data_IF_930655109923
#
_entry.id   IF_930655109923
#
_cell.length_a   1.000
_cell.length_b   1.000
_cell.length_c   1.000
_cell.angle_alpha   90.00
_cell.angle_beta   90.00
_cell.angle_gamma   90.00
#
_symmetry.space_group_name_H-M   'P 1'
#
loop_
_entity.id
_entity.type
_entity.pdbx_description
1 polymer ?
#
# COMPACT_ATOMS: atom_id res chain seq x y z
N UNK A 1 -6.03 -21.21 15.32
CA UNK A 1 -5.97 -19.80 15.93
C UNK A 1 -7.88 -19.83 16.83
N UNK A 2 -7.84 -19.49 18.14
CA UNK A 2 -8.52 -19.44 19.35
C UNK A 2 -8.74 -18.25 19.98
N UNK A 3 -9.81 -17.98 20.85
CA UNK A 3 -10.41 -17.10 21.36
C UNK A 3 -10.80 -17.52 22.37
N UNK A 4 -10.50 -17.23 23.46
CA UNK A 4 -11.43 -17.47 25.30
C UNK A 4 -12.01 -16.14 25.36
N UNK A 5 -13.43 -16.29 25.58
CA UNK A 5 -13.76 -15.47 25.96
C UNK A 5 -14.26 -15.18 27.40
N UNK A 6 -14.14 -13.94 28.16
CA UNK A 6 -14.73 -13.46 29.71
C UNK A 6 -16.26 -13.86 29.55
N UNK A 7 -16.34 -13.47 31.21
CA UNK A 7 -18.31 -13.59 31.46
C UNK A 7 -19.19 -12.97 30.94
N UNK A 8 -18.86 -11.70 30.27
CA UNK A 8 -19.53 -10.55 29.50
C UNK A 8 -19.04 -10.84 28.10
N UNK A 9 -18.73 -12.32 27.17
CA UNK A 9 -18.34 -12.31 26.43
C UNK A 9 -17.67 -11.38 25.28
N UNK A 10 -16.51 -10.98 26.29
CA UNK A 10 -15.30 -9.82 25.10
C UNK A 10 -14.26 -10.90 25.50
N UNK A 11 -13.38 -10.83 24.07
CA UNK A 11 -12.10 -11.76 23.97
C UNK A 11 -10.93 -11.15 25.62
N UNK A 12 -11.06 -12.10 25.97
CA UNK A 12 -9.79 -12.08 27.26
C UNK A 12 -9.09 -12.62 26.62
N UNK A 13 -8.33 -13.74 25.98
CA UNK A 13 -7.14 -14.00 25.61
C UNK A 13 -7.40 -14.62 24.05
N UNK A 14 -6.46 -14.21 23.38
CA UNK A 14 -6.14 -15.21 21.87
C UNK A 14 -4.74 -16.21 22.06
N UNK A 15 -5.31 -17.45 21.20
CA UNK A 15 -4.68 -17.77 21.31
C UNK A 15 -4.22 -18.91 19.76
N UNK A 16 -2.80 -17.97 19.13
CA UNK A 16 -2.24 -18.12 18.07
C UNK A 16 -1.63 -19.84 17.69
N UNK A 17 -1.91 -20.66 18.58
CA UNK A 17 -1.06 -22.03 18.68
C UNK A 17 -1.41 -22.94 20.09
N UNK A 18 -1.64 -24.25 19.66
CA UNK A 18 -2.42 -25.18 20.76
C UNK A 18 -1.33 -24.88 21.96
N UNK A 19 -1.32 -24.49 23.00
CA UNK A 19 -0.11 -24.36 24.58
C UNK A 19 -1.67 -24.83 25.65
N UNK A 20 -0.55 -25.22 26.68
CA UNK A 20 -1.10 -25.74 27.56
C UNK A 20 -1.89 -24.48 28.28
N UNK A 21 -2.87 -24.90 29.18
CA UNK A 21 -3.48 -23.54 29.39
C UNK A 21 -4.07 -24.03 31.04
N UNK A 22 -4.55 -23.24 32.11
CA UNK A 22 -5.16 -22.91 33.18
C UNK A 22 -5.97 -22.27 33.39
N UNK A 23 -7.43 -22.95 33.80
CA UNK A 23 -8.61 -22.57 34.00
C UNK A 23 -9.23 -22.84 35.21
N UNK A 24 -9.53 -21.75 35.76
CA UNK A 24 -10.08 -21.99 37.48
C UNK A 24 -9.32 -22.96 38.05
N UNK A 25 -8.09 -22.80 38.41
CA UNK A 25 -7.38 -24.19 39.02
C UNK A 25 -6.92 -25.18 38.02
N UNK A 26 -7.40 -25.75 36.88
CA UNK A 26 -7.38 -26.79 36.40
C UNK A 26 -6.68 -27.13 34.99
N UNK A 27 -5.56 -27.77 35.02
CA UNK A 27 -4.86 -27.27 34.15
C UNK A 27 -5.15 -28.63 32.58
N UNK A 28 -5.01 -27.71 31.75
CA UNK A 28 -5.39 -28.09 30.27
C UNK A 28 -4.00 -28.64 29.92
N UNK A 29 -3.95 -29.81 29.19
CA UNK A 29 -2.66 -30.00 28.04
C UNK A 29 -2.94 -29.13 26.88
N UNK A 30 -2.27 -28.94 25.58
CA UNK A 30 -1.77 -28.48 24.75
C UNK A 30 -3.03 -29.02 23.53
N UNK A 31 -2.77 -30.44 23.66
CA UNK A 31 -3.85 -31.56 22.66
C UNK A 31 -5.51 -31.21 23.06
N UNK A 32 -6.03 -30.31 24.02
CA UNK A 32 -7.44 -30.03 23.81
C UNK A 32 -7.78 -29.28 22.54
N UNK A 33 -6.74 -28.52 21.94
CA UNK A 33 -6.82 -27.63 20.94
C UNK A 33 -6.90 -28.78 19.68
N UNK A 34 -6.66 -29.55 19.63
CA UNK A 34 -6.51 -30.40 18.42
C UNK A 34 -7.29 -31.88 18.57
N UNK A 35 -7.71 -32.22 19.52
CA UNK A 35 -8.53 -33.35 20.12
C UNK A 35 -9.88 -33.26 20.37
N UNK A 36 -10.17 -32.01 20.99
CA UNK A 36 -11.63 -31.77 21.32
C UNK A 36 -12.54 -31.29 20.20
N UNK A 37 -13.64 -31.55 20.76
CA UNK A 37 -14.97 -31.00 19.15
C UNK A 37 -14.96 -29.32 20.05
N UNK A 38 -15.33 -28.75 18.87
CA UNK A 38 -15.79 -26.89 19.19
C UNK A 38 -16.92 -27.01 20.39
N UNK A 39 -17.72 -28.04 20.49
CA UNK A 39 -18.55 -27.60 22.00
C UNK A 39 -17.97 -27.54 23.27
N UNK A 40 -17.17 -29.15 23.00
CA UNK A 40 -16.07 -29.46 24.18
C UNK A 40 -15.61 -28.17 24.55
N UNK A 41 -14.55 -27.31 23.83
CA UNK A 41 -13.90 -26.39 23.85
C UNK A 41 -15.13 -24.99 23.75
N UNK A 42 -15.84 -24.87 23.62
CA UNK A 42 -17.11 -23.84 23.74
C UNK A 42 -17.34 -23.98 25.55
N UNK A 43 -17.42 -25.09 26.02
CA UNK A 43 -17.67 -25.30 27.73
C UNK A 43 -17.14 -24.34 28.22
N UNK A 44 -15.41 -24.25 27.82
CA UNK A 44 -14.58 -23.21 28.88
C UNK A 44 -14.69 -22.24 28.12
N UNK A 45 -15.71 -21.62 27.28
CA UNK A 45 -15.48 -20.30 26.47
C UNK A 45 -14.39 -20.15 25.53
N UNK A 46 -13.83 -21.13 25.27
CA UNK A 46 -12.45 -21.02 24.08
C UNK A 46 -13.47 -21.40 22.48
N UNK A 47 -13.17 -20.38 21.60
CA UNK A 47 -13.95 -20.39 20.54
C UNK A 47 -13.05 -20.52 19.12
N UNK A 48 -13.30 -21.07 18.20
CA UNK A 48 -12.00 -21.21 16.98
C UNK A 48 -12.31 -19.61 16.22
N UNK A 49 -11.41 -19.04 15.75
CA UNK A 49 -11.45 -18.09 15.31
C UNK A 49 -11.93 -17.92 13.34
N UNK A 50 -12.75 -17.62 12.75
CA UNK A 50 -12.32 -17.68 11.70
C UNK A 50 -12.23 -16.17 11.03
N UNK A 51 -11.82 -16.23 9.94
CA UNK A 51 -10.94 -15.36 9.23
C UNK A 51 -11.87 -14.88 7.93
N UNK A 52 -12.38 -13.58 8.16
CA UNK A 52 -13.42 -13.25 7.48
C UNK A 52 -12.55 -12.60 6.02
N UNK A 53 -11.58 -12.38 5.93
CA UNK A 53 -10.46 -12.05 4.87
C UNK A 53 -9.14 -12.94 5.14
N UNK A 54 -8.08 -12.75 4.27
CA UNK A 54 -6.98 -12.92 4.00
C UNK A 54 -6.44 -11.87 4.47
N UNK A 55 -4.66 -11.76 4.72
CA UNK A 55 -3.91 -11.22 4.83
C UNK A 55 -3.20 -10.66 3.48
N UNK A 56 -3.34 -9.45 3.28
CA UNK A 56 -3.33 -8.62 1.95
C UNK A 56 -2.05 -9.11 1.21
N UNK A 57 -1.41 -8.93 0.10
CA UNK A 57 -0.09 -8.74 -0.04
C UNK A 57 0.81 -7.60 0.38
N UNK A 58 1.74 -7.71 1.41
CA UNK A 58 2.62 -6.75 1.56
C UNK A 58 3.12 -5.75 0.74
N UNK A 59 3.72 -6.16 -0.42
CA UNK A 59 4.07 -5.43 -1.07
C UNK A 59 3.53 -4.17 -1.93
N UNK A 60 1.76 -4.46 -2.39
CA UNK A 60 0.92 -3.55 -2.65
C UNK A 60 0.03 -2.90 -1.69
N UNK A 61 0.11 -3.72 -0.28
CA UNK A 61 -0.94 -3.37 0.98
C UNK A 61 0.16 -2.88 2.35
N UNK A 62 -0.39 -1.70 2.66
CA UNK A 62 -0.22 -1.50 4.38
C UNK A 62 -1.66 -2.97 4.89
N UNK A 63 -0.89 -3.81 5.74
CA UNK A 63 -1.75 -4.52 6.30
C UNK A 63 -1.83 -4.50 7.76
N UNK A 64 -2.63 -4.21 8.49
CA UNK A 64 -2.94 -4.09 9.95
C UNK A 64 -2.89 -5.21 10.72
N UNK A 65 -2.72 -5.53 11.57
CA UNK A 65 -2.64 -6.90 12.93
C UNK A 65 -4.15 -6.86 12.84
N UNK A 66 -4.48 -8.04 12.36
CA UNK A 66 -6.02 -8.54 12.59
C UNK A 66 -6.84 -7.94 13.60
N UNK A 67 -8.10 -7.42 14.16
CA UNK A 67 -8.99 -7.13 14.59
C UNK A 67 -9.89 -8.13 14.66
N UNK A 68 -10.33 -8.58 15.94
CA UNK A 68 -11.22 -9.30 16.48
C UNK A 68 -13.18 -9.56 17.04
N UNK A 69 -13.87 -10.18 16.36
CA UNK A 69 -14.72 -9.77 17.19
C UNK A 69 -15.48 -10.91 17.11
N UNK A 70 -16.19 -10.80 18.53
CA UNK A 70 -17.78 -11.92 18.72
C UNK A 70 -18.99 -11.62 17.82
N UNK A 71 -19.22 -12.61 17.28
CA UNK A 71 -20.61 -12.42 17.11
C UNK A 71 -21.56 -13.47 17.77
N UNK A 72 -22.89 -12.97 17.78
CA UNK A 72 -24.09 -12.79 18.19
C UNK A 72 -25.28 -13.14 17.45
N UNK A 73 -26.24 -14.36 17.97
CA UNK A 73 -27.42 -14.53 17.25
C UNK A 73 -28.59 -13.28 18.10
N UNK A 74 -29.83 -13.04 17.56
CA UNK A 74 -31.03 -12.43 18.01
C UNK A 74 -30.76 -12.39 19.30
N UNK A 75 -31.00 -13.55 20.31
CA UNK A 75 -30.97 -13.78 21.62
C UNK A 75 -29.31 -13.45 21.91
N UNK A 76 -28.87 -12.80 21.48
CA UNK A 76 -27.46 -12.40 22.48
C UNK A 76 -26.53 -13.20 23.05
N UNK A 77 -26.73 -15.14 22.20
CA UNK A 77 -25.78 -16.03 22.31
C UNK A 77 -24.81 -15.98 21.30
N UNK A 78 -23.67 -15.74 21.82
CA UNK A 78 -22.27 -16.16 20.95
C UNK A 78 -22.18 -17.44 20.18
N UNK A 79 -22.42 -16.73 18.89
CA UNK A 79 -22.37 -17.97 17.81
C UNK A 79 -21.00 -17.78 17.15
N UNK A 80 -19.84 -17.10 17.44
CA UNK A 80 -18.03 -17.13 16.80
C UNK A 80 -17.43 -16.14 17.35
N UNK A 81 -16.19 -16.57 17.24
CA UNK A 81 -15.37 -15.08 16.94
C UNK A 81 -15.26 -15.13 15.48
N UNK A 82 -14.63 -14.02 14.68
CA UNK A 82 -14.36 -13.87 13.49
C UNK A 82 -12.94 -12.83 13.74
N UNK A 83 -12.26 -12.96 12.86
CA UNK A 83 -10.82 -12.07 12.68
C UNK A 83 -10.75 -11.21 11.56
N UNK A 84 -10.55 -9.87 11.45
CA UNK A 84 -10.96 -9.18 9.93
C UNK A 84 -9.27 -8.58 9.95
N UNK A 85 -8.30 -8.72 8.78
CA UNK A 85 -7.58 -8.01 8.33
C UNK A 85 -8.14 -6.48 7.88
N UNK A 86 -7.56 -5.27 8.12
CA UNK A 86 -7.65 -3.82 7.32
C UNK A 86 -6.59 -4.16 5.76
N UNK A 87 -6.29 -4.37 4.85
CA UNK A 87 -5.52 -4.67 3.83
C UNK A 87 -5.81 -2.63 3.31
N UNK A 88 -5.13 -1.77 3.68
CA UNK A 88 -5.31 -0.50 2.77
C UNK A 88 -3.97 -0.73 1.50
N UNK A 89 -4.26 -0.14 0.73
CA UNK A 89 -3.60 -0.22 -0.54
C UNK A 89 -2.90 0.69 -0.77
N UNK A 90 -1.11 0.72 -1.12
CA UNK A 90 0.32 1.60 -0.79
C UNK A 90 -0.71 2.72 -1.75
N UNK A 91 0.26 4.31 -1.27
CA UNK A 91 0.13 4.85 -2.60
C UNK A 91 0.71 4.35 -3.97
N UNK A 92 0.21 4.92 -4.69
CA UNK A 92 0.40 4.90 -6.19
C UNK A 92 1.30 5.36 -6.74
N UNK A 93 1.96 7.05 -6.10
CA UNK A 93 2.36 8.15 -6.36
C UNK A 93 2.78 8.49 -5.33
N UNK A 94 3.73 9.48 -5.39
CA UNK A 94 4.68 9.99 -4.39
C UNK A 94 3.93 10.96 -3.26
N UNK A 95 4.16 10.87 -2.06
CA UNK A 95 3.07 11.41 -0.89
C UNK A 95 4.16 12.71 -0.36
N UNK A 96 3.71 13.75 -0.32
CA UNK A 96 4.16 14.60 0.26
C UNK A 96 3.48 15.18 1.17
N UNK A 97 4.28 16.15 2.14
CA UNK A 97 4.21 16.61 3.52
C UNK A 97 3.78 18.36 3.03
N UNK A 98 2.44 18.55 3.17
CA UNK A 98 1.55 19.94 3.23
C UNK A 98 1.46 20.41 4.27
N UNK A 99 2.86 21.55 4.43
CA UNK A 99 2.68 22.03 6.08
C UNK A 99 1.63 23.43 5.48
N UNK A 100 0.69 23.24 6.44
CA UNK A 100 -0.65 23.99 5.93
C UNK A 100 -1.37 24.63 7.22
N UNK A 101 -2.06 26.30 6.90
CA UNK A 101 -2.40 27.07 8.21
C UNK A 101 -2.97 26.33 9.35
N UNK A 102 -4.15 25.40 9.01
CA UNK A 102 -4.59 24.56 9.58
C UNK A 102 -5.15 23.33 9.03
N UNK A 103 -5.00 22.14 9.43
CA UNK A 103 -5.66 20.66 9.11
C UNK A 103 -7.33 20.19 9.53
N UNK A 104 -7.49 21.40 10.13
CA UNK A 104 -9.01 21.16 11.13
C UNK A 104 -10.07 21.11 9.61
N UNK A 105 -10.98 19.66 10.04
CA UNK A 105 -12.06 19.77 8.76
C UNK A 105 -11.77 18.64 7.82
N UNK A 106 -10.39 18.42 7.53
CA UNK A 106 -9.19 17.27 6.94
C UNK A 106 -9.71 15.88 7.44
N UNK A 107 -9.77 15.19 6.84
CA UNK A 107 -9.70 13.75 7.29
C UNK A 107 -9.02 13.08 6.44
N UNK A 108 -8.20 11.62 6.48
CA UNK A 108 -7.71 10.87 5.98
C UNK A 108 -8.36 10.06 4.96
N UNK A 109 -8.20 9.95 3.57
CA UNK A 109 -9.21 9.54 2.40
C UNK A 109 -9.70 10.77 1.60
N UNK A 110 -9.45 12.07 2.20
CA UNK A 110 -10.24 13.26 1.79
C UNK A 110 -9.41 13.49 0.54
N UNK A 111 -10.27 13.98 -0.36
CA UNK A 111 -9.71 14.54 -1.64
C UNK A 111 -9.33 16.32 -1.30
N UNK A 112 -8.33 16.41 -2.11
CA UNK A 112 -7.71 18.03 -2.28
C UNK A 112 -8.14 18.81 -3.48
N UNK A 113 -7.92 19.92 -3.56
CA UNK A 113 -7.87 20.78 -5.10
C UNK A 113 -7.69 22.25 -4.89
N UNK A 114 -6.73 22.22 -5.60
CA UNK A 114 -6.54 23.98 -5.80
C UNK A 114 -7.73 25.20 -6.33
N UNK A 115 -8.91 24.52 -6.55
CA UNK A 115 -10.27 25.38 -7.10
C UNK A 115 -11.63 24.19 -6.45
N UNK A 116 -12.47 25.23 -6.88
CA UNK A 116 -13.77 25.27 -5.89
C UNK A 116 -14.61 23.65 -6.39
N UNK A 117 -13.41 23.20 -7.76
CA UNK A 117 -14.19 22.17 -8.48
C UNK A 117 -13.47 21.32 -8.76
N UNK A 118 -13.79 19.56 -7.94
CA UNK A 118 -12.58 18.87 -8.18
C UNK A 118 -12.50 18.34 -9.46
N UNK A 119 -13.08 18.02 -10.12
CA UNK A 119 -12.80 17.07 -11.52
C UNK A 119 -12.02 18.21 -12.72
N UNK A 120 -11.96 19.62 -12.51
CA UNK A 120 -11.63 20.41 -13.37
C UNK A 120 -10.61 20.92 -12.84
N UNK A 121 -9.82 21.22 -11.75
CA UNK A 121 -8.86 21.39 -10.79
C UNK A 121 -7.56 21.01 -11.37
N UNK A 122 -6.48 21.86 -11.69
CA UNK A 122 -5.56 21.78 -12.57
C UNK A 122 -4.71 20.60 -11.65
N UNK A 123 -4.82 20.99 -10.07
CA UNK A 123 -3.85 20.03 -9.24
C UNK A 123 -5.10 19.48 -8.18
N UNK A 124 -4.62 18.15 -8.07
CA UNK A 124 -5.08 17.31 -7.31
C UNK A 124 -4.45 16.28 -6.10
N UNK A 125 -5.06 16.08 -5.35
CA UNK A 125 -4.61 14.98 -4.71
C UNK A 125 -5.31 13.95 -3.63
N UNK A 126 -4.87 13.31 -3.13
CA UNK A 126 -5.78 12.44 -1.84
C UNK A 126 -4.64 12.36 -0.38
N UNK A 127 -5.48 12.90 0.46
CA UNK A 127 -4.88 12.81 2.02
C UNK A 127 -5.04 11.08 2.42
N UNK A 128 -3.37 10.89 2.66
CA UNK A 128 -3.01 9.41 2.61
C UNK A 128 -3.03 9.62 4.39
N UNK A 129 -2.17 10.85 5.35
CA UNK A 129 -2.44 10.92 6.78
C UNK A 129 -2.61 12.63 6.66
N UNK A 130 -3.25 12.79 7.95
CA UNK A 130 -2.97 13.88 8.64
C UNK A 130 -2.64 14.41 10.12
N UNK A 131 -2.01 15.28 10.57
CA UNK A 131 -1.21 15.91 11.71
C UNK A 131 -1.84 17.67 12.17
N UNK A 132 -1.17 17.51 13.05
CA UNK A 132 -1.56 19.42 13.51
C UNK A 132 -0.48 19.60 12.22
N UNK A 133 -1.43 20.96 11.60
CA UNK A 133 -1.19 21.42 10.75
C UNK A 133 -0.43 21.14 9.74
N UNK A 134 -0.49 19.44 9.18
CA UNK A 134 0.34 18.73 8.37
C UNK A 134 -0.55 18.02 7.48
N UNK A 135 -1.02 17.79 6.23
CA UNK A 135 -1.47 17.13 5.39
C UNK A 135 -0.18 16.27 4.45
N UNK A 136 -0.53 14.70 4.25
CA UNK A 136 0.71 14.21 3.74
C UNK A 136 -0.13 13.85 2.36
N UNK A 137 -0.41 14.25 1.06
CA UNK A 137 -1.04 14.02 0.50
C UNK A 137 -0.53 13.20 -1.06
N UNK A 138 -0.93 12.33 -1.49
CA UNK A 138 -0.33 11.76 -2.48
C UNK A 138 -1.03 12.64 -3.68
N UNK A 139 0.40 13.17 -4.58
CA UNK A 139 -0.37 14.09 -5.78
C UNK A 139 -0.92 12.72 -6.94
N UNK A 140 -2.00 13.50 -7.41
CA UNK A 140 -2.64 12.81 -8.51
C UNK A 140 -2.70 13.55 -9.72
N UNK A 141 -2.65 14.76 -9.40
CA UNK A 141 -2.34 15.39 -10.74
C UNK A 141 -1.67 17.11 -10.42
N UNK A 142 -1.05 17.41 -11.32
CA UNK A 142 -0.56 18.87 -10.90
C UNK A 142 0.68 19.23 -10.19
N UNK A 143 1.25 20.16 -10.11
CA UNK A 143 2.32 20.24 -9.28
C UNK A 143 1.81 21.49 -8.14
N UNK A 144 2.37 21.22 -6.67
CA UNK A 144 1.41 21.72 -5.80
C UNK A 144 3.13 22.98 -5.13
N UNK A 145 2.82 23.72 -4.82
CA UNK A 145 3.99 24.64 -4.14
C UNK A 145 3.63 25.08 -2.86
N UNK A 146 4.42 26.10 -1.89
CA UNK A 146 4.01 27.13 -0.60
C UNK A 146 3.16 28.01 -1.28
N UNK A 147 2.18 28.48 -0.84
CA UNK A 147 1.27 29.73 -1.24
C UNK A 147 -0.34 29.00 -2.00
N UNK A 148 -0.28 28.00 -2.37
CA UNK A 148 -1.34 27.45 -3.31
C UNK A 148 -2.12 27.33 -1.85
N UNK A 149 -3.77 27.00 -2.20
CA UNK A 149 -4.70 27.10 -1.25
C UNK A 149 -4.99 25.23 -1.74
N UNK A 150 -5.19 24.71 -0.52
CA UNK A 150 -5.82 23.72 -0.87
C UNK A 150 -7.65 23.44 -0.24
N UNK A 151 -8.31 22.96 -0.95
CA UNK A 151 -9.48 23.07 -0.61
C UNK A 151 -9.96 21.44 -0.76
N UNK A 152 -10.83 21.13 0.56
CA UNK A 152 -10.63 19.53 0.87
C UNK A 152 -12.48 19.67 0.25
N UNK A 153 -12.28 18.19 0.04
CA UNK A 153 -13.33 17.11 -0.74
C UNK A 153 -13.32 15.85 -0.30
N UNK A 154 -14.89 15.42 -0.37
CA UNK A 154 -15.16 13.72 0.48
C UNK A 154 -14.09 12.53 -0.94
N UNK A 155 -14.16 11.66 -0.55
CA UNK A 155 -13.29 10.52 -1.49
C UNK A 155 -14.11 10.68 -2.69
N UNK A 156 -15.43 10.66 -2.70
CA UNK A 156 -16.24 10.94 -4.05
C UNK A 156 -16.22 12.03 -4.84
N UNK A 157 -14.92 13.71 -4.29
CA UNK A 157 -15.02 14.28 -5.18
C UNK A 157 -16.09 15.67 -5.07
N UNK A 158 -16.98 15.58 -4.04
CA UNK A 158 -17.58 16.47 -3.40
C UNK A 158 -17.14 17.55 -2.62
N UNK A 159 -17.69 18.76 -2.36
CA UNK A 159 -16.87 19.29 -1.50
C UNK A 159 -17.36 18.87 -0.35
N UNK A 160 -16.38 19.41 0.75
CA UNK A 160 -16.78 19.60 2.29
C UNK A 160 -17.92 19.73 2.72
N UNK A 161 -18.51 19.86 3.37
CA UNK A 161 -19.94 20.84 4.03
C UNK A 161 -19.25 20.62 5.85
N UNK A 162 -19.01 21.58 6.41
CA UNK A 162 -18.53 22.95 6.19
C UNK A 162 -17.61 23.11 5.11
N UNK A 163 -17.54 24.04 3.98
CA UNK A 163 -16.18 23.92 2.98
C UNK A 163 -15.35 24.11 3.85
N UNK A 164 -13.86 23.26 3.88
CA UNK A 164 -12.84 23.49 4.33
C UNK A 164 -11.97 23.67 3.27
N UNK A 165 -10.80 24.88 3.59
CA UNK A 165 -9.77 25.32 3.06
C UNK A 165 -8.78 25.50 3.80
N UNK A 166 -7.56 25.59 3.33
CA UNK A 166 -6.32 26.14 3.74
C UNK A 166 -5.21 26.10 2.76
N UNK A 167 -3.73 26.90 3.43
CA UNK A 167 -2.56 26.94 2.01
C UNK A 167 -1.58 26.61 2.72
N UNK A 168 -1.01 26.15 1.92
CA UNK A 168 -0.09 25.57 2.02
C UNK A 168 1.49 26.73 2.43
N UNK A 169 1.75 26.61 3.57
CA UNK A 169 2.50 27.45 4.26
C UNK A 169 4.35 27.48 3.76
N UNK A 170 4.99 25.92 3.47
CA UNK A 170 6.37 26.03 3.46
C UNK A 170 6.42 24.98 2.26
N UNK A 171 7.69 24.43 1.51
CA UNK A 171 7.63 24.41 0.57
C UNK A 171 7.43 22.80 0.69
N UNK A 172 7.15 22.11 -0.53
CA UNK A 172 6.51 20.43 -0.43
C UNK A 172 8.25 19.98 0.29
N UNK A 173 7.90 18.84 0.85
CA UNK A 173 8.79 17.67 1.11
C UNK A 173 8.31 16.35 1.48
N UNK A 174 9.20 15.86 0.69
CA UNK A 174 8.71 14.07 0.48
C UNK A 174 8.62 13.73 1.64
N UNK A 175 7.06 13.20 1.92
CA UNK A 175 7.23 11.82 2.98
C UNK A 175 6.65 10.59 2.63
N UNK A 176 6.79 9.72 1.33
CA UNK A 176 7.26 8.76 1.18
C UNK A 176 7.28 8.18 -0.84
N UNK A 177 7.95 7.63 -1.06
CA UNK A 177 7.80 7.09 -2.26
C UNK A 177 6.62 6.25 -2.86
N UNK A 178 5.75 6.52 -3.79
CA UNK A 178 4.96 5.59 -3.85
C UNK A 178 5.40 4.30 -5.28
N UNK A 179 4.05 3.85 -5.36
CA UNK A 179 4.53 2.05 -5.87
C UNK A 179 4.83 2.60 -7.70
N UNK A 180 4.34 3.69 -8.20
CA UNK A 180 5.04 3.73 -9.40
C UNK A 180 6.44 3.99 -9.51
N UNK A 181 7.11 4.40 -8.18
CA UNK A 181 8.59 4.61 -8.06
C UNK A 181 9.41 3.57 -8.09
N UNK A 182 8.89 2.43 -7.50
CA UNK A 182 9.37 1.11 -6.81
C UNK A 182 9.43 0.45 -8.14
N UNK A 183 8.45 0.21 -8.82
CA UNK A 183 8.14 -0.59 -10.36
C UNK A 183 9.32 0.79 -11.08
N UNK A 184 9.16 1.91 -11.25
CA UNK A 184 10.32 2.25 -11.87
C UNK A 184 12.07 1.92 -11.88
N UNK A 185 12.23 1.64 -10.72
CA UNK A 185 13.75 1.39 -10.17
C UNK A 185 13.66 -0.11 -10.57
N UNK A 186 12.53 -0.97 -10.60
CA UNK A 186 12.81 -2.37 -10.95
C UNK A 186 13.34 -2.45 -12.84
N UNK A 187 12.36 -1.70 -13.44
CA UNK A 187 12.71 -1.12 -15.05
C UNK A 187 14.16 -0.75 -14.74
N UNK A 188 14.88 0.33 -14.53
CA UNK A 188 15.93 0.47 -13.73
C UNK A 188 17.21 -0.38 -13.89
N UNK A 189 16.56 -1.16 -13.02
CA UNK A 189 17.83 -2.04 -12.44
C UNK A 189 17.77 -3.39 -13.40
N UNK A 190 16.92 -3.69 -14.28
CA UNK A 190 16.56 -4.61 -15.20
C UNK A 190 16.89 -4.30 -16.41
N UNK A 191 17.31 -3.00 -16.83
CA UNK A 191 17.86 -2.27 -17.89
C UNK A 191 19.63 -2.10 -17.30
N UNK A 192 19.65 -1.67 -16.07
CA UNK A 192 21.42 -2.00 -15.86
C UNK A 192 21.86 -3.12 -16.37
N UNK A 193 20.79 -4.30 -15.43
CA UNK A 193 21.43 -5.34 -15.71
C UNK A 193 22.01 -6.03 -17.36
N UNK A 194 20.75 -5.54 -18.30
CA UNK A 194 21.15 -6.02 -19.79
C UNK A 194 22.04 -5.28 -20.19
N UNK A 195 22.54 -3.97 -19.99
CA UNK A 195 23.68 -3.30 -20.67
C UNK A 195 24.97 -3.64 -19.91
N UNK A 196 24.98 -3.99 -18.90
CA UNK A 196 26.60 -3.85 -18.19
C UNK A 196 27.28 -4.92 -18.73
N UNK A 197 26.98 -6.07 -19.07
CA UNK A 197 27.92 -7.30 -20.12
C UNK A 197 28.35 -6.13 -20.99
N UNK A 198 27.69 -5.67 -22.14
CA UNK A 198 28.23 -4.53 -22.83
C UNK A 198 28.71 -3.00 -22.81
N UNK A 199 28.98 -2.53 -21.73
CA UNK A 199 29.55 -1.35 -21.46
C UNK A 199 31.23 -1.65 -21.79
N UNK A 200 31.63 -2.63 -21.55
CA UNK A 200 32.97 -2.89 -22.15
C UNK A 200 33.80 -2.32 -23.61
N UNK A 201 32.43 -2.15 -24.35
CA UNK A 201 32.75 -2.01 -25.60
C UNK A 201 33.00 -0.71 -25.93
N UNK A 202 32.48 0.18 -24.97
CA UNK A 202 32.31 1.71 -25.15
C UNK A 202 33.44 1.86 -24.62
N UNK A 203 34.28 1.59 -23.20
CA UNK A 203 35.39 1.69 -22.36
C UNK A 203 36.02 1.56 -23.33
N UNK A 204 36.41 0.11 -24.46
CA UNK A 204 37.45 -0.41 -25.25
C UNK A 204 37.60 1.06 -26.91
N UNK A 205 36.33 1.65 -26.94
CA UNK A 205 36.04 2.28 -27.89
C UNK A 205 36.88 4.03 -27.66
N UNK A 206 36.57 4.32 -26.53
CA UNK A 206 37.66 5.42 -25.62
C UNK A 206 38.87 5.02 -25.37
N UNK A 207 38.88 4.16 -24.89
CA UNK A 207 40.66 3.73 -24.95
C UNK A 207 41.51 3.10 -25.92
N UNK A 208 40.95 3.08 -27.47
CA UNK A 208 41.49 2.11 -28.21
C UNK A 208 41.04 2.86 -30.10
N UNK A 209 40.42 3.49 -30.25
CA UNK A 209 39.15 4.11 -30.67
C UNK A 209 38.66 2.95 -31.58
N UNK A 210 38.99 1.91 -31.48
CA UNK A 210 37.97 0.68 -32.17
C UNK A 210 36.20 0.83 -32.22
N UNK A 211 36.17 0.69 -33.25
CA UNK A 211 34.05 0.70 -33.29
C UNK A 211 33.74 -0.36 -32.62
N UNK A 212 32.57 0.37 -31.68
CA UNK A 212 31.68 -0.51 -31.56
C UNK A 212 30.36 -1.38 -32.10
N UNK A 213 30.63 -2.79 -32.07
CA UNK A 213 29.49 -3.53 -33.02
C UNK A 213 28.32 -3.17 -33.52
N UNK A 214 28.00 -3.34 -34.91
CA UNK A 214 26.58 -2.40 -34.57
C UNK A 214 25.26 -2.91 -34.13
N UNK A 215 25.60 -4.65 -34.39
CA UNK A 215 24.41 -5.66 -33.40
C UNK A 215 24.64 -5.07 -31.34
N UNK A 216 25.83 -4.60 -30.73
CA UNK A 216 26.08 -4.43 -29.54
C UNK A 216 25.04 -2.76 -29.52
N UNK A 217 24.86 -1.98 -30.95
CA UNK A 217 25.08 -0.71 -30.77
C UNK A 217 22.86 -0.77 -30.66
N UNK A 218 22.31 -1.87 -31.88
CA UNK A 218 21.37 -2.00 -31.99
C UNK A 218 20.74 -2.38 -30.83
N UNK A 219 20.86 -3.73 -29.95
CA UNK A 219 20.76 -4.33 -29.02
C UNK A 219 20.48 -3.49 -27.61
N UNK A 220 21.38 -2.88 -27.62
CA UNK A 220 21.54 -1.20 -25.98
C UNK A 220 20.35 -0.60 -26.89
N UNK A 221 20.35 0.15 -28.01
CA UNK A 221 19.17 1.21 -28.62
C UNK A 221 17.56 0.16 -27.71
N UNK A 222 17.65 -0.98 -28.25
CA UNK A 222 16.59 -1.58 -28.11
C UNK A 222 16.09 -1.75 -26.77
N UNK A 223 17.16 -2.06 -25.90
CA UNK A 223 17.51 -1.89 -24.14
C UNK A 223 16.55 -0.71 -23.67
N UNK A 224 17.13 0.63 -24.01
CA UNK A 224 16.68 1.84 -23.43
C UNK A 224 15.50 1.96 -23.94
N UNK A 225 14.95 1.54 -25.29
CA UNK A 225 13.60 2.32 -25.75
C UNK A 225 12.39 1.12 -25.00
N UNK A 226 12.74 0.04 -24.93
CA UNK A 226 11.97 -0.95 -23.80
C UNK A 226 11.86 -0.45 -22.67
N UNK A 227 12.71 -0.12 -21.73
CA UNK A 227 12.83 0.40 -20.72
C UNK A 227 12.13 1.51 -20.48
N UNK A 228 12.23 3.09 -21.56
CA UNK A 228 11.46 3.85 -21.70
C UNK A 228 9.62 3.74 -22.10
N UNK A 229 9.62 2.90 -22.95
CA UNK A 229 7.83 2.44 -22.89
C UNK A 229 7.70 1.95 -21.72
N UNK A 230 8.59 0.86 -21.13
CA UNK A 230 8.12 0.27 -19.40
C UNK A 230 7.85 1.35 -18.61
N UNK A 231 8.85 2.83 -18.41
CA UNK A 231 8.58 3.72 -17.77
C UNK A 231 7.21 4.19 -17.66
N UNK A 232 6.97 4.73 -19.00
CA UNK A 232 5.89 5.91 -19.48
C UNK A 232 4.73 5.06 -19.39
N UNK A 233 4.41 3.57 -19.78
CA UNK A 233 3.13 2.88 -19.14
C UNK A 233 2.82 2.55 -17.50
N UNK A 234 4.27 2.62 -17.28
CA UNK A 234 4.00 2.95 -15.55
C UNK A 234 3.12 4.11 -15.14
N UNK A 235 4.53 5.19 -15.43
CA UNK A 235 3.38 6.80 -15.38
C UNK A 235 2.48 6.81 -15.39
N UNK A 236 1.87 6.34 -16.85
CA UNK A 236 0.27 6.40 -17.02
C UNK A 236 -0.79 5.78 -16.20
N UNK A 237 -0.18 4.71 -15.13
CA UNK A 237 -1.26 4.04 -14.85
C UNK A 237 -2.02 4.96 -13.58
N UNK A 238 -3.50 4.31 -13.18
CA UNK A 238 -4.31 5.44 -12.41
C UNK A 238 -4.92 4.80 -10.88
N UNK A 239 -4.56 3.11 -10.96
CA UNK A 239 -4.61 2.61 -10.13
C UNK A 239 -3.41 1.19 -9.99
N UNK A 240 -3.64 0.62 -8.61
CA UNK A 240 -2.49 -0.56 -8.04
C UNK A 240 -2.75 -1.87 -9.22
N UNK A 241 -4.19 -1.91 -9.28
CA UNK A 241 -4.30 -2.75 -10.49
C UNK A 241 -3.63 -2.87 -11.72
N UNK A 242 -3.73 -1.44 -12.24
CA UNK A 242 -3.12 -1.28 -13.28
C UNK A 242 -1.53 -1.56 -13.44
N UNK A 243 -1.31 -1.36 -12.51
CA UNK A 243 0.60 -1.14 -12.08
C UNK A 243 0.78 -2.45 -12.25
N UNK A 244 0.16 -3.29 -11.77
CA UNK A 244 0.58 -4.12 -11.46
C UNK A 244 0.30 -5.49 -12.83
N UNK A 245 -0.66 -5.06 -13.47
CA UNK A 245 -0.70 -5.46 -14.88
C UNK A 245 0.54 -5.30 -15.92
N UNK A 246 1.11 -3.98 -15.76
CA UNK A 246 2.68 -4.04 -16.38
C UNK A 246 3.22 -5.41 -16.46
N UNK A 247 3.88 -5.65 -17.69
CA UNK A 247 4.32 -6.55 -17.73
C UNK A 247 5.97 -6.82 -17.99
N UNK A 248 6.70 -6.53 -16.75
CA UNK A 248 8.31 -5.95 -16.91
C UNK A 248 8.58 -6.96 -17.46
N UNK A 249 8.67 -8.37 -18.03
CA UNK A 249 9.70 -9.32 -18.12
C UNK A 249 9.30 -9.66 -19.68
N UNK A 250 8.18 -9.10 -20.51
CA UNK A 250 7.93 -9.27 -22.04
C UNK A 250 8.48 -8.13 -22.92
N UNK A 251 8.78 -8.48 -24.04
CA UNK A 251 9.26 -7.73 -24.73
C UNK A 251 10.92 -6.92 -25.22
N UNK A 252 11.53 -7.42 -24.22
CA UNK A 252 13.20 -6.98 -24.15
C UNK A 252 13.84 -7.27 -24.89
N UNK A 253 14.82 -7.04 -26.05
CA UNK A 253 15.88 -7.71 -26.95
C UNK A 253 16.69 -8.97 -26.68
N UNK A 254 16.58 -9.93 -27.60
CA UNK A 254 17.33 -10.99 -27.10
C UNK A 254 18.32 -10.57 -27.30
N UNK A 255 19.01 -11.28 -25.90
CA UNK A 255 20.70 -11.16 -25.52
C UNK A 255 21.96 -11.42 -27.14
N UNK A 256 22.38 -10.65 -27.01
CA UNK A 256 23.63 -11.05 -28.20
C UNK A 256 24.87 -11.73 -27.52
N UNK A 257 24.98 -12.60 -28.41
CA UNK A 257 26.53 -13.67 -27.69
C UNK A 257 27.54 -13.09 -27.60
#
# INVERSE_FOLDING_TARGET
>A
MWARLNNDDNIAQLYTRPIGITLDGVQYPASIFSLWTGSELQALNIWSVSMTNSQGNQEWNNVSSPTYAVTKDEDDNVTGVTGTYTNTENPLKDVYVFAVANSDGFSDGDKVASSATYNSAAKQGTIISKGANVLNVEITKGSWAKGNTVRGFNSGGTALSPAVSTTISADLTLHSRGKQWDVTQQVKQMQGGKLQPHDWYYIRKADTSAAVPSAVQTYRDGVRTKAGSLETAIAATTTIAELQAVDLNDGWPEEIS
#
